data_IF_594670873245
#
_entry.id   IF_594670873245
#
_cell.length_a   1.000
_cell.length_b   1.000
_cell.length_c   1.000
_cell.angle_alpha   90.00
_cell.angle_beta   90.00
_cell.angle_gamma   90.00
#
_symmetry.space_group_name_H-M   'P 1'
#
loop_
_entity.id
_entity.type
_entity.pdbx_description
1 polymer ?
#
# COMPACT_ATOMS: atom_id res chain seq x y z
N UNK A 1 -9.80 -13.78 -3.83
CA UNK A 1 -8.31 -13.23 -4.81
C UNK A 1 -8.61 -12.10 -5.24
N UNK A 2 -7.40 -11.08 -4.96
CA UNK A 2 -7.32 -9.66 -5.95
C UNK A 2 -6.68 -9.64 -7.14
N UNK A 3 -7.95 -9.59 -8.27
CA UNK A 3 -7.22 -9.60 -9.62
C UNK A 3 -7.02 -8.44 -10.12
N UNK A 4 -7.35 -7.39 -9.90
CA UNK A 4 -6.82 -5.88 -10.15
C UNK A 4 -7.50 -5.03 -8.78
N UNK A 5 -6.28 -3.82 -8.69
CA UNK A 5 -6.81 -2.64 -7.77
C UNK A 5 -7.48 -2.11 -8.51
N UNK A 6 -8.57 -1.85 -7.51
CA UNK A 6 -9.77 -0.43 -7.76
C UNK A 6 -9.56 0.67 -7.75
N UNK A 7 -9.80 1.76 -7.83
CA UNK A 7 -10.15 3.25 -7.63
C UNK A 7 -10.63 3.46 -5.45
N UNK A 8 -12.02 2.78 -5.62
CA UNK A 8 -12.04 2.05 -4.21
C UNK A 8 -11.05 1.86 -3.13
N UNK A 9 -10.38 1.16 -3.65
CA UNK A 9 -9.41 0.52 -2.94
C UNK A 9 -8.09 1.27 -2.97
N UNK A 10 -7.89 1.89 -3.71
CA UNK A 10 -6.62 3.08 -3.97
C UNK A 10 -7.10 3.95 -2.88
N UNK A 11 -8.27 4.78 -3.07
CA UNK A 11 -8.69 5.80 -2.03
C UNK A 11 -8.84 5.39 -0.48
N UNK A 12 -8.79 4.17 -0.51
CA UNK A 12 -8.36 3.18 0.87
C UNK A 12 -7.09 3.57 1.62
N UNK A 13 -6.66 2.75 0.42
CA UNK A 13 -5.16 2.84 0.80
C UNK A 13 -4.02 4.63 1.09
N UNK A 14 -4.92 5.23 0.16
CA UNK A 14 -4.74 6.85 -0.11
C UNK A 14 -4.99 7.49 1.41
N UNK A 15 -6.13 7.59 1.61
CA UNK A 15 -6.59 7.58 3.50
C UNK A 15 -5.67 7.21 4.46
N UNK A 16 -5.18 5.97 4.62
CA UNK A 16 -4.49 5.07 5.20
C UNK A 16 -3.09 6.10 5.45
N UNK A 17 -2.85 6.16 4.23
CA UNK A 17 -1.16 6.86 4.21
C UNK A 17 -0.96 8.36 4.60
N UNK A 18 -2.46 9.04 3.97
CA UNK A 18 -2.87 10.53 4.68
C UNK A 18 -2.51 10.65 6.11
N UNK A 19 -3.66 9.66 7.16
CA UNK A 19 -3.58 9.68 7.92
C UNK A 19 -1.70 9.21 8.84
N UNK A 20 -1.37 8.50 8.52
CA UNK A 20 0.32 8.37 8.90
C UNK A 20 0.89 9.99 8.85
N UNK A 21 0.45 11.03 7.93
CA UNK A 21 1.32 11.84 7.34
C UNK A 21 2.43 12.11 6.27
N UNK A 22 1.83 10.97 5.35
CA UNK A 22 2.95 10.49 4.29
C UNK A 22 1.44 11.49 2.99
N UNK A 23 2.17 12.23 2.26
CA UNK A 23 1.83 12.83 0.62
C UNK A 23 1.60 11.67 -0.17
N UNK A 24 0.54 12.11 -0.47
CA UNK A 24 0.49 11.22 -1.69
C UNK A 24 0.98 11.33 -2.81
N UNK A 25 1.44 12.36 -2.87
CA UNK A 25 2.54 12.62 -4.27
C UNK A 25 3.70 11.61 -4.26
N UNK A 26 4.23 10.96 -2.44
CA UNK A 26 5.17 10.15 -2.56
C UNK A 26 4.46 8.60 -2.49
N UNK A 27 3.38 8.28 -2.80
CA UNK A 27 3.03 6.91 -2.65
C UNK A 27 2.41 6.55 -4.23
N UNK A 28 3.42 5.00 -4.59
CA UNK A 28 3.04 4.63 -6.13
C UNK A 28 2.15 3.29 -5.17
N UNK A 29 0.71 3.16 -6.15
CA UNK A 29 0.20 2.00 -5.80
C UNK A 29 0.12 1.24 -7.37
N UNK A 30 0.48 0.39 -7.80
CA UNK A 30 0.89 -0.40 -9.07
C UNK A 30 -0.98 -1.22 -9.25
N UNK A 31 -1.73 -1.20 -10.16
CA UNK A 31 -3.01 -1.96 -10.20
C UNK A 31 -3.00 -3.05 -10.26
N UNK A 32 -1.81 -3.67 -10.56
CA UNK A 32 -1.56 -4.86 -10.73
C UNK A 32 -1.22 -5.46 -9.29
N UNK A 33 -1.85 -6.35 -8.65
CA UNK A 33 -1.44 -6.75 -7.22
C UNK A 33 -0.41 -8.34 -7.48
N UNK A 34 -0.23 -8.38 -6.58
CA UNK A 34 1.06 -9.49 -6.48
C UNK A 34 1.15 -10.36 -4.95
N UNK A 35 1.47 -11.53 -4.90
CA UNK A 35 1.97 -12.44 -4.09
C UNK A 35 3.65 -12.64 -4.09
N UNK A 36 4.04 -12.69 -2.63
CA UNK A 36 3.15 -11.81 -1.47
C UNK A 36 3.22 -10.25 -2.03
N UNK A 37 2.37 -9.57 -1.19
CA UNK A 37 1.98 -7.80 -1.29
C UNK A 37 2.85 -7.36 -0.61
N UNK A 38 3.86 -6.15 -0.89
CA UNK A 38 4.72 -5.50 -0.63
C UNK A 38 4.62 -4.15 -0.36
N UNK A 39 5.39 -3.52 0.52
CA UNK A 39 5.88 -2.01 0.59
C UNK A 39 7.14 -1.99 0.75
N UNK A 40 7.80 -1.07 0.03
CA UNK A 40 8.96 -0.54 0.05
C UNK A 40 9.59 0.42 -0.28
N UNK A 41 10.14 1.19 0.21
CA UNK A 41 10.95 2.80 -0.06
C UNK A 41 11.56 2.58 -1.42
N UNK A 42 11.27 3.02 -2.65
CA UNK A 42 12.23 3.68 -3.70
C UNK A 42 12.88 4.51 -3.76
N UNK A 43 14.04 4.11 -4.81
CA UNK A 43 15.52 4.95 -4.64
C UNK A 43 15.15 6.27 -4.95
N UNK A 44 13.69 6.47 -5.85
CA UNK A 44 13.19 8.06 -5.87
C UNK A 44 12.84 8.92 -4.48
N UNK A 45 12.49 8.08 -3.63
CA UNK A 45 12.19 8.43 -2.08
C UNK A 45 10.85 8.08 -1.66
N UNK A 46 9.94 7.81 -2.66
CA UNK A 46 8.49 7.15 -3.29
C UNK A 46 8.24 5.77 -2.01
N UNK A 47 7.19 5.75 -1.52
CA UNK A 47 6.76 4.40 -1.40
C UNK A 47 5.93 3.84 -2.35
N UNK A 48 6.36 2.58 -2.09
CA UNK A 48 5.59 1.87 -3.39
C UNK A 48 4.59 0.33 -2.70
N UNK A 49 3.59 0.80 -2.57
CA UNK A 49 2.88 -0.03 -2.23
C UNK A 49 1.83 -1.41 -3.14
N UNK A 50 2.18 -2.47 -2.84
CA UNK A 50 1.73 -3.55 -3.81
C UNK A 50 0.51 -4.42 -2.90
N UNK A 51 -0.57 -4.33 -3.48
CA UNK A 51 -1.84 -5.14 -2.91
C UNK A 51 -1.24 -6.57 -3.15
N UNK A 52 -2.11 -7.34 -1.85
CA UNK A 52 -1.61 -8.77 -2.30
C UNK A 52 -3.25 -9.91 -2.39
N UNK A 53 -2.62 -9.96 -3.26
CA UNK A 53 -3.87 -10.84 -4.42
C UNK A 53 -4.41 -12.29 -3.48
N UNK A 54 -3.53 -12.50 -2.59
CA UNK A 54 -3.85 -13.98 -1.78
C UNK A 54 -4.84 -13.36 -0.97
N UNK A 55 -4.83 -12.14 -0.38
CA UNK A 55 -5.65 -11.87 1.00
C UNK A 55 -6.83 -10.97 0.26
N UNK A 56 -7.58 -11.01 1.20
CA UNK A 56 -8.90 -10.12 1.47
C UNK A 56 -8.70 -8.97 1.20
N UNK A 57 -8.90 -7.87 0.64
CA UNK A 57 -8.33 -6.12 0.51
C UNK A 57 -8.48 -5.93 2.24
N UNK A 58 -10.08 -6.05 2.91
CA UNK A 58 -9.81 -5.63 4.36
C UNK A 58 -8.80 -6.26 5.38
N UNK A 59 -8.09 -7.44 5.34
CA UNK A 59 -7.22 -8.29 5.94
C UNK A 59 -5.57 -7.55 5.84
N UNK A 60 -5.31 -7.61 4.13
CA UNK A 60 -4.37 -6.77 3.76
C UNK A 60 -3.97 -5.62 4.44
N UNK A 61 -5.30 -4.65 4.14
CA UNK A 61 -5.17 -3.24 4.38
C UNK A 61 -5.06 -2.63 6.20
N UNK A 62 -5.47 -4.06 6.91
CA UNK A 62 -5.11 -3.81 8.42
C UNK A 62 -3.53 -3.86 8.76
N UNK A 63 -2.90 -5.27 7.65
CA UNK A 63 -1.50 -4.84 8.42
C UNK A 63 -0.44 -3.66 7.45
N UNK A 64 -1.24 -2.99 6.54
CA UNK A 64 -0.03 -2.41 5.72
C UNK A 64 0.27 -1.00 6.49
N UNK A 65 -0.34 -0.29 7.28
CA UNK A 65 -0.01 0.54 8.40
C UNK A 65 0.85 0.12 9.44
N UNK A 66 1.37 -1.04 9.40
CA UNK A 66 2.46 -2.55 10.51
C UNK A 66 3.63 -2.02 9.29
N UNK A 67 3.36 -2.45 8.09
CA UNK A 67 4.30 -2.28 6.83
C UNK A 67 4.95 -1.19 6.78
N UNK A 68 4.05 -0.36 6.58
CA UNK A 68 4.89 1.30 6.48
C UNK A 68 6.11 1.35 7.48
N UNK A 69 5.59 1.44 8.67
CA UNK A 69 5.81 1.63 9.75
C UNK A 69 7.48 1.26 9.88
N UNK A 70 7.49 -0.33 9.36
CA UNK A 70 8.85 -1.03 9.47
C UNK A 70 9.59 -0.08 8.70
N UNK A 71 9.27 -0.01 7.37
CA UNK A 71 10.00 0.93 6.28
C UNK A 71 10.21 1.92 6.20
N UNK A 72 9.61 2.58 6.87
CA UNK A 72 9.62 4.40 7.08
C UNK A 72 10.21 5.07 8.64
N UNK A 73 10.41 3.59 9.36
CA UNK A 73 11.21 3.57 11.04
C UNK A 73 11.19 4.60 11.90
N UNK A 74 9.70 4.67 11.84
CA UNK A 74 8.68 5.70 12.71
C UNK A 74 8.77 4.51 13.67
#
# INVERSE_FOLDING_TARGET
MISMVTFPQINRILELTDRLGLSREWVEIPLSPASPGLVHKLPNGKLEIVVDETLPFEQWLASLEAEIRKVTGS
#
